data_IF_275704921307
#
_entry.id   IF_275704921307
#
_cell.length_a   1.000
_cell.length_b   1.000
_cell.length_c   1.000
_cell.angle_alpha   90.00
_cell.angle_beta   90.00
_cell.angle_gamma   90.00
#
_symmetry.space_group_name_H-M   'P 1'
#
loop_
_entity.id
_entity.type
_entity.pdbx_description
1 polymer ?
#
# COMPACT_ATOMS: atom_id res chain seq x y z
N UNK A 1 -10.78 -25.89 21.48
CA UNK A 1 -11.84 -26.65 20.72
C UNK A 1 -13.26 -25.39 20.46
N UNK A 2 -13.20 -25.03 18.83
CA UNK A 2 -13.56 -24.38 18.40
C UNK A 2 -15.17 -25.46 18.33
N UNK A 3 -16.55 -24.84 18.99
CA UNK A 3 -17.52 -25.44 19.01
C UNK A 3 -18.12 -25.75 17.01
N UNK A 4 -17.96 -26.92 16.37
CA UNK A 4 -18.17 -27.07 15.44
C UNK A 4 -19.64 -27.20 14.37
N UNK A 5 -20.71 -26.51 15.70
CA UNK A 5 -22.17 -26.55 15.14
C UNK A 5 -22.81 -25.03 15.03
N UNK A 6 -21.78 -24.08 14.45
CA UNK A 6 -22.90 -22.90 14.03
C UNK A 6 -22.40 -22.96 12.12
N UNK A 7 -23.73 -23.19 11.64
CA UNK A 7 -23.88 -23.32 10.22
C UNK A 7 -23.85 -21.81 10.02
N UNK A 8 -23.19 -21.05 9.60
CA UNK A 8 -22.95 -19.92 9.42
C UNK A 8 -23.22 -19.70 8.17
N UNK A 9 -24.39 -19.14 7.27
CA UNK A 9 -24.45 -18.73 5.90
C UNK A 9 -23.87 -17.26 5.84
N UNK A 10 -22.87 -17.41 4.60
CA UNK A 10 -21.51 -16.79 4.26
C UNK A 10 -22.56 -15.99 3.20
N UNK A 11 -22.76 -14.86 2.90
CA UNK A 11 -23.24 -13.74 1.69
C UNK A 11 -21.74 -14.31 0.25
N UNK A 12 -22.59 -13.85 -0.91
CA UNK A 12 -21.63 -13.84 -1.72
C UNK A 12 -21.37 -12.41 -1.63
N UNK A 13 -19.63 -12.08 -1.70
CA UNK A 13 -19.13 -10.58 -1.72
C UNK A 13 -19.06 -10.72 -3.54
N UNK A 14 -18.93 -9.14 -4.10
CA UNK A 14 -18.74 -9.03 -5.16
C UNK A 14 -17.47 -7.89 -4.83
N UNK A 15 -16.65 -8.45 -5.47
CA UNK A 15 -15.23 -7.60 -5.04
C UNK A 15 -14.89 -6.57 -6.76
N UNK A 16 -15.10 -5.49 -6.25
CA UNK A 16 -15.14 -4.52 -7.42
C UNK A 16 -13.40 -4.55 -7.72
N UNK A 17 -12.83 -4.47 -8.67
CA UNK A 17 -11.44 -3.96 -8.72
C UNK A 17 -11.31 -2.58 -9.35
N UNK A 18 -11.12 -1.50 -8.80
CA UNK A 18 -11.17 -0.14 -9.25
C UNK A 18 -9.92 0.19 -10.55
N UNK A 19 -9.17 -0.65 -11.05
CA UNK A 19 -7.96 -0.86 -11.72
C UNK A 19 -8.33 -2.04 -12.98
N UNK A 20 -9.10 -2.45 -12.76
CA UNK A 20 -9.75 -3.56 -14.15
C UNK A 20 -11.49 -3.32 -14.33
N UNK A 21 -12.03 -3.18 -15.25
CA UNK A 21 -13.53 -3.04 -15.10
C UNK A 21 -14.35 -4.19 -15.23
N UNK A 22 -13.51 -5.13 -14.25
CA UNK A 22 -13.74 -6.95 -14.05
C UNK A 22 -14.44 -6.66 -12.61
N UNK A 23 -15.68 -6.74 -12.52
CA UNK A 23 -16.06 -7.56 -10.63
C UNK A 23 -15.74 -9.38 -10.90
N UNK A 24 -15.43 -9.42 -9.30
CA UNK A 24 -14.80 -10.53 -9.12
C UNK A 24 -16.21 -10.85 -8.02
N UNK A 25 -16.90 -11.79 -8.08
CA UNK A 25 -17.87 -12.47 -7.41
C UNK A 25 -16.83 -13.75 -6.46
N UNK A 26 -16.64 -13.43 -5.27
CA UNK A 26 -15.69 -14.19 -4.36
C UNK A 26 -17.28 -15.22 -3.78
N UNK A 27 -17.03 -16.03 -3.79
CA UNK A 27 -17.71 -17.47 -3.06
C UNK A 27 -17.19 -17.53 -1.90
N UNK A 28 -17.77 -18.05 -1.01
CA UNK A 28 -17.31 -17.88 0.61
C UNK A 28 -17.84 -19.33 0.66
N UNK A 29 -16.98 -20.36 1.18
CA UNK A 29 -17.68 -21.69 0.93
C UNK A 29 -18.16 -21.76 2.71
N UNK A 30 -19.93 -22.77 2.94
CA UNK A 30 -20.58 -22.69 4.12
C UNK A 30 -19.91 -23.21 5.15
N UNK A 31 -18.78 -23.88 4.82
CA UNK A 31 -18.00 -24.67 5.84
C UNK A 31 -16.29 -24.34 5.57
N UNK A 32 -15.52 -24.52 6.14
CA UNK A 32 -14.14 -25.08 6.24
C UNK A 32 -13.52 -26.01 6.38
N UNK A 33 -12.65 -26.89 5.45
CA UNK A 33 -12.54 -28.30 5.66
C UNK A 33 -10.81 -28.06 6.22
N UNK A 34 -10.27 -29.37 6.15
CA UNK A 34 -8.66 -29.43 5.88
C UNK A 34 -8.16 -29.02 4.59
N UNK A 35 -9.16 -29.94 3.66
CA UNK A 35 -8.80 -29.38 2.07
C UNK A 35 -8.84 -28.15 1.89
N UNK A 36 -9.78 -27.70 2.11
CA UNK A 36 -10.27 -25.91 2.28
C UNK A 36 -10.33 -25.43 3.31
N UNK A 37 -9.35 -24.91 3.55
CA UNK A 37 -9.09 -23.73 4.96
C UNK A 37 -9.14 -22.42 4.84
N UNK A 38 -9.74 -21.63 5.97
CA UNK A 38 -9.80 -20.44 5.55
C UNK A 38 -8.98 -19.64 5.07
N UNK A 39 -7.55 -20.28 5.81
CA UNK A 39 -5.92 -19.96 5.33
C UNK A 39 -5.41 -20.41 5.17
N UNK A 40 -4.38 -20.46 3.70
CA UNK A 40 -3.60 -21.53 3.35
C UNK A 40 -2.25 -21.24 4.37
N UNK A 41 -1.53 -22.10 5.31
CA UNK A 41 -0.86 -22.33 5.97
C UNK A 41 0.55 -23.17 5.87
N UNK A 42 1.31 -22.58 5.93
CA UNK A 42 2.56 -23.41 5.65
C UNK A 42 3.39 -23.04 6.53
N UNK A 43 4.66 -24.01 6.96
CA UNK A 43 5.55 -23.49 7.84
C UNK A 43 6.66 -24.13 7.02
N UNK A 44 8.23 -23.95 7.86
CA UNK A 44 9.81 -24.28 7.67
C UNK A 44 10.61 -24.15 8.70
N UNK A 45 11.14 -25.14 8.95
CA UNK A 45 12.23 -24.81 10.20
C UNK A 45 13.91 -25.12 9.39
N UNK A 46 14.68 -23.98 9.75
CA UNK A 46 16.32 -24.24 9.85
C UNK A 46 16.85 -24.52 11.08
N UNK A 47 17.69 -25.26 10.90
CA UNK A 47 18.40 -25.71 12.40
C UNK A 47 19.68 -25.33 11.87
N UNK A 48 19.75 -23.30 11.75
CA UNK A 48 21.02 -22.57 11.74
C UNK A 48 20.30 -21.46 11.76
N UNK A 49 21.48 -20.57 11.76
CA UNK A 49 21.25 -18.64 12.38
C UNK A 49 20.95 -18.37 10.88
N UNK A 50 19.93 -17.47 10.82
CA UNK A 50 19.39 -16.53 9.48
C UNK A 50 20.84 -16.11 8.86
N UNK A 51 21.65 -15.35 9.46
CA UNK A 51 23.02 -15.10 8.58
C UNK A 51 23.40 -16.31 7.85
N UNK A 52 23.54 -17.63 8.32
CA UNK A 52 24.43 -18.66 8.02
C UNK A 52 23.55 -19.15 6.72
N UNK A 53 22.18 -18.69 6.45
CA UNK A 53 21.55 -19.00 5.15
C UNK A 53 22.35 -17.64 4.11
N UNK A 54 22.07 -18.39 2.55
CA UNK A 54 22.79 -17.74 1.68
C UNK A 54 21.37 -16.27 1.55
N UNK A 55 20.40 -16.81 1.51
CA UNK A 55 19.23 -15.00 1.72
C UNK A 55 19.34 -14.58 2.72
N UNK A 56 19.50 -15.17 4.10
CA UNK A 56 20.12 -14.06 5.18
C UNK A 56 21.05 -13.09 5.48
N UNK A 57 22.09 -13.56 4.52
CA UNK A 57 23.38 -12.98 3.94
C UNK A 57 23.33 -11.60 3.07
N UNK A 58 22.32 -11.53 2.37
CA UNK A 58 21.85 -10.74 1.18
C UNK A 58 20.72 -9.64 2.24
N UNK A 59 20.41 -10.24 2.98
CA UNK A 59 18.89 -9.52 4.04
C UNK A 59 19.50 -7.70 3.94
N UNK A 60 18.61 -6.57 3.68
CA UNK A 60 19.32 -5.55 4.48
C UNK A 60 19.52 -5.54 6.04
N UNK A 61 20.54 -4.41 6.23
CA UNK A 61 21.34 -4.60 7.47
C UNK A 61 21.38 -2.94 7.32
N UNK A 62 20.30 -2.28 7.87
CA UNK A 62 20.84 -0.76 8.47
C UNK A 62 21.96 -0.42 9.42
N UNK A 63 23.10 0.18 8.95
CA UNK A 63 24.38 1.02 9.37
C UNK A 63 23.62 2.06 10.03
N UNK A 64 23.61 1.44 11.59
CA UNK A 64 23.14 2.79 12.68
C UNK A 64 23.75 4.13 12.60
N UNK A 65 25.26 4.15 12.49
CA UNK A 65 25.86 4.86 12.42
C UNK A 65 25.92 6.03 11.28
N UNK A 66 25.01 5.66 10.33
CA UNK A 66 25.20 6.03 8.67
C UNK A 66 23.83 7.49 8.52
N UNK A 67 23.95 8.62 8.91
CA UNK A 67 23.29 9.29 8.89
C UNK A 67 22.56 10.05 7.49
N UNK A 68 22.83 9.28 6.43
CA UNK A 68 22.54 9.51 5.25
C UNK A 68 21.59 8.51 4.78
N UNK A 69 21.10 8.52 3.59
CA UNK A 69 19.94 7.51 2.85
C UNK A 69 20.76 6.33 2.64
N UNK A 70 19.84 5.16 2.83
CA UNK A 70 20.79 3.66 2.64
C UNK A 70 19.86 3.10 1.66
N UNK A 71 20.41 2.35 0.24
CA UNK A 71 19.76 1.94 -0.81
C UNK A 71 19.72 0.42 -0.20
N UNK A 72 19.13 -0.39 -0.70
CA UNK A 72 19.08 -1.92 -0.74
C UNK A 72 18.32 -2.41 -1.94
N UNK A 73 18.80 -3.70 -2.41
CA UNK A 73 18.27 -4.39 -3.56
C UNK A 73 17.02 -4.93 -2.96
N UNK A 74 15.55 -4.90 -3.68
CA UNK A 74 14.77 -6.21 -3.73
C UNK A 74 15.35 -7.27 -4.28
N UNK A 75 15.29 -8.40 -3.11
CA UNK A 75 15.75 -9.36 -3.10
C UNK A 75 14.75 -10.17 -3.80
N UNK A 76 14.73 -10.89 -5.41
CA UNK A 76 13.58 -11.41 -5.49
C UNK A 76 13.99 -12.95 -4.90
N UNK A 77 15.14 -13.04 -4.76
CA UNK A 77 15.61 -14.61 -3.55
C UNK A 77 15.26 -14.47 -2.39
N UNK A 78 14.52 -13.31 -2.25
CA UNK A 78 13.56 -13.74 -0.67
C UNK A 78 12.70 -14.45 -1.10
N UNK A 79 11.78 -14.77 -2.35
CA UNK A 79 11.05 -15.48 -2.67
C UNK A 79 11.43 -17.19 -1.99
N UNK A 80 12.27 -17.26 -2.55
CA UNK A 80 12.87 -19.00 -2.51
C UNK A 80 12.53 -19.21 -0.52
N UNK A 81 12.77 -18.26 0.23
CA UNK A 81 11.98 -18.48 1.75
C UNK A 81 10.96 -17.88 2.13
N UNK A 82 10.15 -17.24 1.42
CA UNK A 82 8.83 -16.59 1.41
C UNK A 82 7.59 -17.42 0.83
N UNK A 83 8.11 -17.30 -0.11
CA UNK A 83 7.19 -18.54 -1.07
C UNK A 83 7.47 -20.10 -1.06
N UNK A 84 6.25 -21.12 -0.90
CA UNK A 84 6.52 -22.48 -1.13
C UNK A 84 5.86 -22.89 -3.01
N UNK A 85 5.85 -24.01 -3.22
CA UNK A 85 5.34 -24.49 -4.75
C UNK A 85 4.25 -24.12 -5.05
N UNK A 86 2.97 -24.48 -3.78
CA UNK A 86 2.34 -23.77 -4.03
C UNK A 86 1.10 -22.36 -3.99
N UNK A 87 2.70 -21.20 -3.17
CA UNK A 87 1.90 -20.37 -3.08
C UNK A 87 1.66 -19.22 -4.51
N UNK A 88 0.34 -18.93 -3.89
CA UNK A 88 -0.43 -18.26 -5.01
C UNK A 88 0.34 -16.95 -5.88
N UNK A 89 0.35 -17.00 -6.85
CA UNK A 89 1.16 -15.90 -7.53
C UNK A 89 0.73 -14.88 -8.29
N UNK A 90 -0.58 -14.88 -9.24
CA UNK A 90 -1.17 -14.59 -10.15
C UNK A 90 -2.66 -14.80 -10.03
N UNK A 91 -2.99 -13.85 -10.81
CA UNK A 91 -4.78 -13.86 -10.10
C UNK A 91 -5.58 -15.09 -10.28
N UNK A 92 -5.58 -15.50 -12.22
CA UNK A 92 -5.33 -17.06 -12.36
C UNK A 92 -5.73 -18.12 -11.03
N UNK A 93 -4.37 -17.99 -10.68
CA UNK A 93 -4.67 -18.74 -9.04
C UNK A 93 -5.93 -18.83 -7.77
N UNK A 94 -6.34 -18.09 -8.04
CA UNK A 94 -7.23 -17.33 -7.14
C UNK A 94 -8.68 -17.29 -7.57
N UNK A 95 -8.97 -17.39 -9.15
CA UNK A 95 -10.16 -16.89 -9.84
C UNK A 95 -10.68 -18.43 -9.99
N UNK A 96 -9.93 -19.49 -10.37
CA UNK A 96 -10.35 -20.81 -11.22
C UNK A 96 -9.78 -21.97 -9.93
N UNK A 97 -10.05 -21.49 -8.57
CA UNK A 97 -9.32 -22.58 -7.81
C UNK A 97 -10.44 -21.96 -6.41
N UNK A 98 -10.49 -23.48 -5.39
CA UNK A 98 -10.88 -23.06 -4.17
C UNK A 98 -9.80 -22.53 -3.25
N UNK A 99 -8.63 -22.52 -3.41
CA UNK A 99 -7.71 -21.88 -2.51
C UNK A 99 -8.13 -20.65 -1.89
N UNK A 100 -7.90 -20.83 0.22
CA UNK A 100 -7.97 -19.78 0.47
C UNK A 100 -7.91 -18.13 0.09
N UNK A 101 -8.21 -17.01 -0.20
CA UNK A 101 -7.90 -16.04 -0.05
C UNK A 101 -6.73 -15.61 0.64
N UNK A 102 -6.22 -15.81 1.83
CA UNK A 102 -4.88 -15.66 2.56
C UNK A 102 -4.47 -16.84 2.66
N UNK A 103 -3.05 -16.58 2.53
CA UNK A 103 -1.77 -17.38 2.61
C UNK A 103 -1.06 -17.02 3.91
N UNK A 104 -0.56 -17.95 4.82
CA UNK A 104 0.39 -17.67 5.77
C UNK A 104 1.29 -18.58 5.42
N UNK A 105 2.80 -17.98 5.37
CA UNK A 105 4.08 -18.76 5.36
C UNK A 105 4.88 -18.21 6.63
N UNK A 106 5.26 -19.24 7.70
CA UNK A 106 6.38 -19.24 8.65
C UNK A 106 7.67 -19.77 8.27
N UNK A 107 8.52 -18.70 8.31
CA UNK A 107 9.69 -19.94 8.58
C UNK A 107 10.57 -18.97 9.51
N UNK A 108 11.24 -20.47 10.13
CA UNK A 108 12.22 -20.31 11.93
C UNK A 108 12.82 -20.45 11.73
N UNK A 109 14.03 -19.60 12.00
CA UNK A 109 15.62 -20.07 12.44
C UNK A 109 15.70 -19.92 13.39
N UNK A 110 16.78 -20.38 13.80
CA UNK A 110 17.53 -20.26 15.19
C UNK A 110 17.46 -18.98 16.05
N UNK A 111 17.53 -17.59 15.36
CA UNK A 111 17.56 -16.54 15.97
C UNK A 111 16.59 -15.69 15.02
N UNK A 112 15.83 -15.98 13.90
CA UNK A 112 14.99 -15.00 13.02
C UNK A 112 13.71 -15.69 12.89
N UNK A 113 12.58 -15.40 12.72
CA UNK A 113 11.01 -15.80 11.96
C UNK A 113 10.86 -15.05 10.75
N UNK A 114 11.11 -15.57 9.76
CA UNK A 114 10.12 -14.79 8.54
C UNK A 114 8.39 -14.85 8.72
N UNK A 115 7.82 -14.32 8.38
CA UNK A 115 6.54 -14.15 8.63
C UNK A 115 5.66 -13.50 7.21
N UNK A 116 5.26 -14.72 6.26
CA UNK A 116 4.92 -14.22 4.86
C UNK A 116 3.12 -14.16 5.11
N UNK A 117 2.43 -13.34 4.62
CA UNK A 117 1.29 -12.92 4.42
C UNK A 117 0.90 -12.90 2.69
N UNK A 118 0.01 -13.51 2.58
CA UNK A 118 -0.29 -13.55 0.65
C UNK A 118 -1.75 -13.46 0.14
N UNK A 119 -2.09 -12.49 -0.03
CA UNK A 119 -3.22 -11.75 -0.61
C UNK A 119 -3.87 -11.08 -1.59
N UNK A 120 -4.63 -11.01 -2.37
CA UNK A 120 -5.26 -10.52 -3.74
C UNK A 120 -5.17 -8.89 -2.90
N UNK A 121 -4.93 -8.10 -3.42
CA UNK A 121 -5.24 -6.53 -3.17
C UNK A 121 -6.52 -6.22 -3.04
N UNK A 122 -7.06 -6.78 -3.78
CA UNK A 122 -8.59 -6.71 -3.73
C UNK A 122 -9.22 -6.70 -2.68
N UNK A 123 -8.81 -8.30 -1.82
CA UNK A 123 -9.39 -8.58 -0.53
C UNK A 123 -9.14 -7.21 0.83
N UNK A 124 -7.60 -6.86 0.55
CA UNK A 124 -7.40 -5.78 1.65
C UNK A 124 -6.56 -4.56 1.03
N UNK A 125 -6.52 -3.75 1.49
CA UNK A 125 -6.00 -2.11 1.55
C UNK A 125 -4.52 -2.38 2.82
N UNK A 126 -4.01 -1.58 2.42
CA UNK A 126 -2.94 -1.56 3.94
C UNK A 126 -3.65 -1.02 5.58
N UNK A 127 -4.46 -0.50 5.32
CA UNK A 127 -4.97 -0.09 6.37
C UNK A 127 -6.21 -1.82 6.88
N UNK A 128 -6.42 -2.20 5.70
CA UNK A 128 -7.54 -3.55 6.11
C UNK A 128 -6.60 -4.79 6.56
N UNK A 129 -4.96 -4.48 5.62
CA UNK A 129 -3.99 -5.45 6.26
C UNK A 129 -3.64 -5.05 8.24
N UNK A 130 -3.60 -3.94 8.31
CA UNK A 130 -3.49 -3.59 9.53
C UNK A 130 -4.59 -3.62 11.18
N UNK A 131 -5.67 -3.72 10.35
CA UNK A 131 -6.92 -4.56 10.89
C UNK A 131 -6.32 -5.47 11.41
N UNK A 132 -6.69 -6.61 10.18
CA UNK A 132 -6.11 -7.81 10.42
C UNK A 132 -5.28 -8.27 11.58
N UNK A 133 -3.67 -7.56 11.62
CA UNK A 133 -2.88 -7.80 11.77
C UNK A 133 -3.43 -7.82 13.15
N UNK A 134 -3.81 -6.89 13.69
CA UNK A 134 -4.15 -6.33 15.34
C UNK A 134 -5.38 -7.38 15.73
N UNK A 135 -6.14 -7.64 15.21
CA UNK A 135 -7.19 -8.98 15.37
C UNK A 135 -6.11 -9.77 15.90
N UNK A 136 -4.92 -9.95 14.84
CA UNK A 136 -4.77 -11.37 15.11
C UNK A 136 -3.63 -11.11 16.54
N UNK A 137 -2.95 -10.18 16.51
CA UNK A 137 -2.29 -10.08 17.80
C UNK A 137 -2.85 -9.95 19.34
N UNK A 138 -4.17 -9.50 18.70
CA UNK A 138 -5.06 -9.68 20.13
C UNK A 138 -5.78 -11.07 20.60
N UNK A 139 -6.34 -11.84 19.68
CA UNK A 139 -6.19 -13.36 19.54
C UNK A 139 -5.04 -14.05 20.14
N UNK A 140 -3.84 -13.71 19.64
CA UNK A 140 -2.43 -14.49 19.95
C UNK A 140 -2.22 -14.05 21.42
N UNK A 141 -2.50 -12.90 22.07
CA UNK A 141 -2.51 -12.32 23.49
C UNK A 141 -4.06 -12.79 24.46
N UNK A 142 -4.35 -13.31 23.85
CA UNK A 142 -5.55 -14.03 24.45
C UNK A 142 -7.13 -13.20 24.87
N UNK A 143 -6.58 -11.88 24.01
CA UNK A 143 -7.53 -10.38 23.87
C UNK A 143 -9.09 -10.42 23.48
N UNK A 144 -9.44 -11.51 23.34
CA UNK A 144 -10.74 -11.78 21.96
C UNK A 144 -11.51 -10.85 22.24
N UNK A 145 -11.98 -10.22 23.05
CA UNK A 145 -12.48 -8.93 23.30
C UNK A 145 -12.48 -7.80 23.03
N UNK A 146 -11.17 -7.94 22.72
CA UNK A 146 -10.40 -6.61 22.04
C UNK A 146 -10.26 -6.35 20.42
N UNK A 147 -10.92 -7.51 19.83
CA UNK A 147 -10.84 -7.81 18.38
C UNK A 147 -12.58 -6.50 17.94
N UNK A 148 -12.20 -5.75 17.13
CA UNK A 148 -13.06 -5.03 16.67
C UNK A 148 -14.47 -5.81 15.86
N UNK A 149 -15.31 -5.19 15.65
CA UNK A 149 -16.33 -5.88 14.92
C UNK A 149 -15.92 -5.75 13.46
N UNK A 150 -16.48 -6.19 12.79
CA UNK A 150 -16.20 -7.15 11.34
C UNK A 150 -17.18 -5.92 10.65
N UNK A 151 -16.79 -4.59 9.89
CA UNK A 151 -17.86 -3.86 9.33
C UNK A 151 -17.69 -4.57 8.03
N UNK A 152 -18.76 -4.96 7.33
CA UNK A 152 -19.10 -4.59 5.82
C UNK A 152 -19.02 -6.60 5.69
N UNK A 153 -19.06 -7.09 6.64
CA UNK A 153 -18.71 -9.04 6.13
C UNK A 153 -20.13 -8.92 5.20
N UNK A 154 -21.34 -8.83 5.43
CA UNK A 154 -22.16 -9.27 5.15
C UNK A 154 -23.69 -8.12 4.52
N UNK A 155 -22.44 -7.05 4.03
CA UNK A 155 -22.87 -5.93 3.26
C UNK A 155 -21.21 -5.51 2.45
N UNK A 156 -22.08 -4.50 1.22
CA UNK A 156 -20.82 -3.31 1.11
C UNK A 156 -21.15 -1.81 1.58
N UNK A 157 -19.89 -1.07 2.61
CA UNK A 157 -20.53 -0.29 3.18
C UNK A 157 -20.04 1.13 1.87
N UNK A 158 -19.45 0.45 0.84
CA UNK A 158 -19.41 1.36 -0.16
C UNK A 158 -19.90 1.29 -1.14
N UNK A 159 -20.80 0.79 -0.93
CA UNK A 159 -21.88 0.48 -2.39
C UNK A 159 -22.66 2.18 -2.65
N UNK A 160 -22.70 2.66 -1.32
CA UNK A 160 -23.51 4.07 -2.33
C UNK A 160 -22.74 5.56 -2.13
N UNK A 161 -21.14 5.16 -2.24
CA UNK A 161 -20.39 6.18 -1.94
C UNK A 161 -20.08 6.66 -3.58
N UNK A 162 -20.23 8.17 -3.33
CA UNK A 162 -20.67 8.40 -4.75
C UNK A 162 -21.95 8.66 -5.65
N UNK A 163 -23.11 8.17 -5.27
CA UNK A 163 -24.44 7.73 -5.15
C UNK A 163 -24.85 9.63 -5.87
N UNK A 164 -26.00 9.21 -6.69
CA UNK A 164 -26.48 10.75 -6.79
C UNK A 164 -27.36 11.02 -5.19
N UNK A 165 -27.66 12.45 -4.87
CA UNK A 165 -28.08 12.97 -3.71
C UNK A 165 -29.44 12.87 -4.28
N UNK A 166 -30.25 12.01 -3.65
CA UNK A 166 -31.92 12.38 -3.40
C UNK A 166 -32.46 10.92 -3.83
N UNK A 167 -31.82 9.58 -3.75
CA UNK A 167 -32.34 8.60 -4.31
C UNK A 167 -32.56 8.03 -2.90
N UNK A 168 -33.08 8.19 -1.59
CA UNK A 168 -33.20 7.56 -0.21
C UNK A 168 -34.26 5.80 -0.70
N UNK A 169 -33.33 5.01 -1.87
CA UNK A 169 -33.71 3.73 -1.76
C UNK A 169 -32.91 3.13 -0.66
N UNK A 170 -33.77 2.84 0.91
CA UNK A 170 -33.47 1.65 1.81
C UNK A 170 -34.15 0.68 1.48
N UNK A 171 -34.09 -0.06 0.64
CA UNK A 171 -34.23 -1.29 -0.47
C UNK A 171 -33.42 -1.76 -1.67
N UNK A 172 -32.13 -2.03 -1.96
CA UNK A 172 -32.01 -2.98 -3.02
C UNK A 172 -32.39 -3.93 -2.67
N UNK A 173 -33.72 -4.60 -2.77
CA UNK A 173 -33.61 -5.82 -3.33
C UNK A 173 -32.79 -6.13 -4.26
N UNK A 174 -32.59 -7.56 -4.31
CA UNK A 174 -31.45 -7.93 -5.13
C UNK A 174 -31.75 -8.23 -6.44
N UNK A 175 -32.49 -7.88 -7.36
CA UNK A 175 -33.51 -8.09 -8.65
C UNK A 175 -32.14 -7.41 -9.78
N UNK A 176 -31.58 -7.54 -9.97
CA UNK A 176 -30.58 -7.12 -10.94
C UNK A 176 -29.10 -7.12 -10.91
N UNK A 177 -28.74 -8.96 -10.94
CA UNK A 177 -27.49 -9.77 -11.10
C UNK A 177 -27.69 -8.92 -12.83
N UNK A 178 -27.05 -8.13 -14.00
CA UNK A 178 -27.25 -8.06 -14.89
C UNK A 178 -26.32 -9.31 -15.36
N UNK A 179 -27.48 -9.91 -16.26
CA UNK A 179 -26.67 -11.14 -17.13
C UNK A 179 -25.84 -10.75 -17.95
N UNK A 180 -24.45 -11.03 -17.12
CA UNK A 180 -22.92 -10.35 -17.66
C UNK A 180 -22.92 -11.77 -18.74
N UNK A 181 -23.37 -11.44 -19.94
CA UNK A 181 -22.76 -12.31 -21.02
C UNK A 181 -21.16 -12.37 -20.61
N UNK A 182 -20.39 -12.69 -20.58
CA UNK A 182 -18.99 -12.64 -20.90
C UNK A 182 -18.76 -13.11 -22.41
N UNK A 183 -18.74 -11.66 -23.46
CA UNK A 183 -17.88 -11.80 -24.36
C UNK A 183 -16.39 -11.70 -24.11
N UNK A 184 -16.30 -12.99 -24.46
CA UNK A 184 -14.75 -12.83 -24.62
C UNK A 184 -14.38 -12.26 -25.63
N UNK A 185 -14.01 -11.14 -25.54
CA UNK A 185 -13.00 -10.68 -26.23
C UNK A 185 -11.37 -11.22 -26.46
N UNK A 186 -11.25 -12.01 -27.57
CA UNK A 186 -9.81 -12.14 -27.88
C UNK A 186 -8.71 -11.18 -27.72
N UNK A 187 -8.15 -11.37 -26.91
CA UNK A 187 -6.79 -10.66 -26.49
C UNK A 187 -6.32 -10.71 -27.61
N UNK A 188 -6.24 -9.74 -28.60
CA UNK A 188 -4.86 -9.08 -29.33
C UNK A 188 -3.68 -9.56 -29.08
N UNK A 189 -3.49 -10.47 -29.46
CA UNK A 189 -1.65 -10.63 -28.66
C UNK A 189 -0.94 -9.44 -29.27
N UNK A 190 -1.08 -8.57 -28.81
CA UNK A 190 -0.10 -7.11 -28.49
C UNK A 190 1.82 -8.30 -28.85
N UNK A 191 2.12 -7.41 -30.32
CA UNK A 191 2.93 -7.53 -30.75
C UNK A 191 4.27 -7.62 -29.81
N UNK A 192 5.57 -8.81 -30.24
CA UNK A 192 6.31 -9.37 -29.03
C UNK A 192 7.51 -7.65 -28.56
N UNK A 193 7.08 -7.21 -27.49
CA UNK A 193 7.82 -6.32 -27.13
C UNK A 193 9.42 -6.64 -27.44
N UNK A 194 9.97 -5.56 -28.19
CA UNK A 194 11.63 -6.15 -28.64
C UNK A 194 12.50 -6.38 -27.34
N UNK A 195 13.10 -7.17 -27.45
CA UNK A 195 14.25 -7.81 -26.40
C UNK A 195 15.11 -7.28 -25.62
N UNK A 196 15.01 -6.15 -25.49
CA UNK A 196 16.26 -5.29 -25.13
C UNK A 196 15.53 -4.55 -23.34
N UNK A 197 14.39 -4.61 -23.14
CA UNK A 197 14.23 -3.97 -21.97
C UNK A 197 14.23 -4.47 -20.54
N UNK A 198 15.30 -4.70 -19.60
CA UNK A 198 15.77 -4.80 -18.41
C UNK A 198 14.30 -4.61 -17.39
N UNK A 199 14.36 -6.13 -16.74
CA UNK A 199 13.15 -5.86 -15.93
C UNK A 199 13.14 -4.99 -14.99
N UNK A 200 11.94 -4.97 -14.77
CA UNK A 200 12.03 -3.67 -13.90
C UNK A 200 12.89 -3.89 -12.15
N UNK A 201 13.02 -3.30 -11.92
CA UNK A 201 13.99 -3.16 -10.55
C UNK A 201 13.20 -2.29 -9.21
N UNK A 202 13.28 -2.94 -8.32
CA UNK A 202 13.02 -2.40 -7.35
C UNK A 202 13.98 -1.84 -6.31
N UNK A 203 13.90 -0.46 -5.31
CA UNK A 203 14.75 -0.29 -4.52
C UNK A 203 13.59 0.14 -2.94
N UNK A 204 14.91 -0.62 -2.03
CA UNK A 204 14.39 -0.41 -0.59
C UNK A 204 15.28 0.14 0.10
N UNK A 205 14.57 1.97 0.26
CA UNK A 205 15.56 2.90 1.25
C UNK A 205 15.09 2.91 2.31
N UNK A 206 15.97 2.81 3.23
CA UNK A 206 15.91 3.46 4.73
C UNK A 206 16.42 5.02 4.53
N UNK A 207 15.71 5.61 5.07
CA UNK A 207 16.15 7.25 5.54
C UNK A 207 15.68 7.49 7.07
N UNK A 208 17.39 7.62 7.53
CA UNK A 208 17.13 7.98 9.35
C UNK A 208 16.21 9.34 9.61
N UNK A 209 16.36 8.77 11.10
CA UNK A 209 15.29 9.98 11.47
C UNK A 209 16.27 11.34 11.31
N UNK A 210 17.73 11.28 11.56
CA UNK A 210 18.36 12.83 11.23
C UNK A 210 17.79 13.09 9.81
N UNK A 211 18.09 12.45 8.99
CA UNK A 211 17.94 12.90 7.59
C UNK A 211 16.40 13.45 7.32
N UNK A 212 15.62 12.64 7.77
CA UNK A 212 13.99 13.26 7.95
C UNK A 212 14.26 14.41 8.63
N UNK A 213 14.45 14.93 9.52
CA UNK A 213 14.91 16.04 10.22
C UNK A 213 15.69 17.32 9.50
N UNK A 214 16.49 17.16 8.73
CA UNK A 214 17.31 17.63 7.63
C UNK A 214 16.30 17.82 6.74
N UNK A 215 15.87 17.01 5.80
CA UNK A 215 14.97 17.30 4.87
C UNK A 215 13.52 18.45 5.11
N UNK A 216 12.68 17.59 6.84
CA UNK A 216 11.78 18.72 7.52
C UNK A 216 12.55 20.67 7.43
N UNK A 217 14.02 20.68 7.99
CA UNK A 217 14.13 21.52 8.29
C UNK A 217 14.20 22.49 6.77
N UNK A 218 14.49 21.73 5.91
CA UNK A 218 14.51 22.22 4.50
C UNK A 218 13.29 22.68 3.79
N UNK A 219 12.27 21.41 4.02
CA UNK A 219 11.05 22.02 3.80
C UNK A 219 10.32 23.32 4.36
N UNK A 220 10.60 23.52 5.73
CA UNK A 220 10.07 24.29 6.05
C UNK A 220 10.72 25.67 6.20
N UNK A 221 11.83 25.64 5.58
CA UNK A 221 12.03 26.83 5.09
C UNK A 221 12.10 27.34 3.98
N UNK A 222 11.75 26.48 2.70
CA UNK A 222 11.32 26.65 1.41
C UNK A 222 9.88 27.67 1.70
N UNK A 223 9.12 27.48 2.77
CA UNK A 223 7.92 27.67 2.86
C UNK A 223 7.85 29.22 2.91
N UNK A 224 9.01 30.24 3.49
CA UNK A 224 9.40 31.07 3.36
C UNK A 224 9.13 32.37 2.75
N UNK A 225 8.91 31.99 0.96
CA UNK A 225 9.16 32.16 -0.57
C UNK A 225 7.88 31.76 -0.81
N UNK A 226 6.77 31.22 -0.10
CA UNK A 226 5.60 30.92 -0.56
C UNK A 226 4.48 31.74 -0.26
N UNK A 227 3.46 32.03 -1.32
CA UNK A 227 2.20 32.97 -0.66
C UNK A 227 1.11 31.95 0.11
N UNK A 228 1.27 32.85 1.33
CA UNK A 228 0.24 32.73 2.51
C UNK A 228 -0.89 31.92 2.07
N UNK A 229 -1.36 31.77 1.02
CA UNK A 229 -2.82 31.44 0.34
C UNK A 229 -2.39 30.03 -0.19
N UNK A 230 -0.60 29.28 -0.30
CA UNK A 230 -0.54 27.99 -0.54
C UNK A 230 -0.32 27.33 0.41
N UNK A 231 0.04 27.96 1.94
CA UNK A 231 0.97 27.54 2.36
C UNK A 231 -0.93 26.62 3.63
N UNK A 232 -0.44 25.59 4.03
CA UNK A 232 -1.17 24.91 4.70
C UNK A 232 -0.96 25.45 6.50
N UNK A 233 -1.77 26.09 7.42
CA UNK A 233 -1.61 25.89 8.89
C UNK A 233 -2.36 25.19 9.56
N UNK A 234 -1.41 24.49 10.34
CA UNK A 234 -2.23 23.89 12.07
C UNK A 234 -2.79 25.14 12.94
N UNK A 235 -3.67 25.03 13.49
CA UNK A 235 -4.96 26.17 14.20
C UNK A 235 -5.04 25.33 15.34
N UNK A 236 -4.69 23.75 15.58
CA UNK A 236 -5.18 23.09 16.76
C UNK A 236 -5.07 23.37 17.92
N UNK A 237 -3.62 23.75 18.61
CA UNK A 237 -2.89 23.87 19.95
C UNK A 237 -2.27 25.54 19.96
N UNK A 238 -2.91 26.19 19.14
CA UNK A 238 -1.71 27.50 19.25
C UNK A 238 -2.70 29.10 18.99
N UNK A 239 -2.54 30.25 19.85
CA UNK A 239 -3.33 30.91 18.80
C UNK A 239 -2.91 31.89 17.57
N UNK A 240 -1.60 31.15 17.49
CA UNK A 240 -1.14 31.82 16.33
C UNK A 240 -0.71 30.48 15.51
N UNK A 241 -1.91 30.54 13.67
CA UNK A 241 -1.34 29.89 13.37
C UNK A 241 -0.31 29.02 12.28
N UNK A 242 0.39 28.17 12.63
CA UNK A 242 1.69 27.77 12.08
C UNK A 242 1.63 27.17 10.50
N UNK A 243 2.79 27.31 10.12
CA UNK A 243 2.76 26.97 8.66
C UNK A 243 2.99 25.13 8.94
N UNK A 244 2.15 24.08 8.11
CA UNK A 244 2.20 22.83 8.23
C UNK A 244 2.76 21.95 7.71
N UNK A 245 3.88 21.17 6.98
CA UNK A 245 3.90 19.70 6.51
C UNK A 245 4.03 18.49 7.53
N UNK A 246 3.64 17.86 7.06
CA UNK A 246 3.28 16.19 7.57
C UNK A 246 5.11 15.65 7.14
N UNK A 247 5.45 14.88 7.49
CA UNK A 247 6.73 13.77 7.31
C UNK A 247 6.50 13.18 6.07
N UNK A 248 4.96 12.88 6.01
CA UNK A 248 4.41 12.16 4.42
C UNK A 248 4.35 13.51 3.33
N UNK A 249 4.70 14.70 3.75
CA UNK A 249 3.83 15.31 2.42
C UNK A 249 5.93 15.47 2.23
N UNK A 250 6.93 15.44 2.82
CA UNK A 250 7.92 15.95 2.52
C UNK A 250 8.81 14.62 1.65
N UNK A 251 8.67 13.66 2.33
CA UNK A 251 9.37 12.85 1.48
C UNK A 251 8.53 11.69 0.66
N UNK A 252 7.27 12.12 0.32
CA UNK A 252 6.64 11.97 -0.92
C UNK A 252 7.49 13.08 -2.06
N UNK A 253 7.50 14.13 -1.77
CA UNK A 253 7.69 15.31 -2.77
C UNK A 253 9.15 14.57 -3.10
N UNK A 254 10.24 14.86 -1.78
CA UNK A 254 11.45 14.31 -1.98
C UNK A 254 11.54 12.87 -3.11
N UNK A 255 10.56 11.92 -2.82
CA UNK A 255 10.99 10.56 -3.06
C UNK A 255 10.73 10.56 -5.02
N UNK A 256 9.44 11.24 -5.51
CA UNK A 256 9.02 11.83 -6.60
C UNK A 256 9.97 12.52 -7.35
N UNK A 257 10.63 13.89 -6.83
CA UNK A 257 11.54 14.39 -7.58
C UNK A 257 12.66 13.79 -7.76
N UNK A 258 13.11 12.87 -7.22
CA UNK A 258 14.28 12.29 -7.58
C UNK A 258 13.74 10.72 -8.73
N UNK A 259 12.98 10.58 -8.36
CA UNK A 259 12.21 9.89 -9.29
C UNK A 259 12.13 10.33 -10.57
N UNK A 260 11.31 11.10 -10.68
CA UNK A 260 11.65 12.37 -11.76
C UNK A 260 12.42 12.54 -12.62
N UNK A 261 13.73 13.33 -11.46
CA UNK A 261 15.31 13.33 -12.20
C UNK A 261 16.20 12.30 -12.69
N UNK A 262 15.19 11.16 -12.40
CA UNK A 262 15.99 9.86 -12.51
C UNK A 262 16.07 9.19 -13.91
N UNK A 263 14.33 9.83 -14.58
CA UNK A 263 13.89 8.89 -15.81
C UNK A 263 14.87 9.96 -16.83
N UNK A 264 15.43 9.45 -18.01
CA UNK A 264 16.08 10.31 -19.04
C UNK A 264 14.91 10.85 -20.59
N UNK A 265 13.83 9.80 -20.13
CA UNK A 265 12.76 9.62 -21.11
C UNK A 265 11.98 11.39 -20.51
N UNK A 266 11.66 11.66 -19.18
CA UNK A 266 10.98 12.46 -18.79
C UNK A 266 12.05 13.91 -19.32
N UNK A 267 13.27 13.74 -18.94
CA UNK A 267 14.23 14.80 -18.73
C UNK A 267 14.55 14.70 -20.67
N UNK A 268 14.29 14.38 -21.45
CA UNK A 268 14.50 14.43 -23.01
C UNK A 268 12.83 15.08 -23.60
N UNK A 269 11.33 14.75 -22.64
CA UNK A 269 10.45 15.50 -22.70
C UNK A 269 10.35 17.06 -22.61
N UNK A 270 8.80 17.42 -23.49
CA UNK A 270 8.80 18.89 -23.35
C UNK A 270 8.33 18.82 -22.02
N UNK A 271 9.06 20.63 -22.07
CA UNK A 271 9.00 21.16 -20.74
C UNK A 271 7.16 21.03 -19.87
N UNK A 272 6.85 21.20 -21.00
CA UNK A 272 5.01 21.63 -20.52
C UNK A 272 4.27 20.14 -20.23
N UNK A 273 4.80 19.06 -20.67
CA UNK A 273 4.70 17.66 -20.14
C UNK A 273 4.00 17.69 -18.92
N UNK A 274 2.93 16.93 -18.55
CA UNK A 274 2.06 16.98 -17.37
C UNK A 274 3.21 15.85 -16.87
N UNK A 275 3.45 16.11 -15.36
CA UNK A 275 3.56 15.42 -13.99
C UNK A 275 1.99 15.32 -13.30
N UNK A 276 1.80 13.69 -12.96
CA UNK A 276 0.81 13.73 -12.11
C UNK A 276 1.01 13.00 -11.21
N UNK A 277 1.17 13.83 -10.04
CA UNK A 277 1.34 13.25 -8.71
C UNK A 277 0.04 12.97 -8.09
N UNK A 278 0.26 11.28 -7.55
CA UNK A 278 -1.38 10.95 -6.67
C UNK A 278 -0.82 10.29 -5.60
N UNK A 279 -1.26 11.14 -4.40
CA UNK A 279 -0.88 10.59 -3.00
C UNK A 279 -2.24 10.06 -2.51
N UNK A 280 -1.91 8.31 -2.56
CA UNK A 280 -3.21 7.46 -1.62
C UNK A 280 -3.30 8.00 -0.83
N UNK A 281 -4.66 8.31 -0.18
CA UNK A 281 -5.74 9.09 0.37
C UNK A 281 -6.31 7.38 1.32
N UNK A 282 -6.54 6.86 2.50
CA UNK A 282 -7.01 5.79 3.07
C UNK A 282 -8.32 6.53 3.70
N UNK A 283 -9.28 6.36 3.06
CA UNK A 283 -10.83 7.09 3.48
C UNK A 283 -11.66 6.83 4.83
N UNK A 284 -11.41 5.61 5.51
CA UNK A 284 -11.98 5.29 6.32
C UNK A 284 -12.25 6.66 7.91
N UNK A 285 -11.00 7.22 7.90
CA UNK A 285 -11.90 8.89 8.70
C UNK A 285 -12.42 9.28 8.15
N UNK A 286 -12.47 9.58 6.59
CA UNK A 286 -13.31 11.08 6.45
C UNK A 286 -14.89 9.99 6.31
N UNK A 287 -15.29 8.57 6.00
CA UNK A 287 -16.62 7.96 6.06
C UNK A 287 -17.06 7.80 7.10
N UNK A 288 -15.94 7.97 8.29
CA UNK A 288 -16.28 7.64 10.06
C UNK A 288 -17.05 8.97 10.22
N UNK A 289 -17.21 10.36 9.49
CA UNK A 289 -18.12 11.16 10.02
C UNK A 289 -19.18 11.28 9.27
N UNK A 290 -20.18 12.05 9.76
CA UNK A 290 -21.69 12.87 9.28
C UNK A 290 -21.66 13.82 9.53
N UNK A 291 -22.69 14.47 8.34
CA UNK A 291 -22.95 15.39 7.95
C UNK A 291 -24.41 15.78 7.94
N UNK A 292 -24.93 16.39 7.62
CA UNK A 292 -26.19 16.75 6.70
C UNK A 292 -26.54 16.59 5.80
N UNK A 293 -25.98 15.95 4.98
CA UNK A 293 -25.88 15.30 3.60
C UNK A 293 -25.26 14.56 3.56
N UNK A 294 -24.50 13.61 4.29
CA UNK A 294 -23.29 12.40 3.98
C UNK A 294 -23.72 11.63 5.82
N UNK A 295 -24.44 10.39 5.51
CA UNK A 295 -24.19 9.14 6.33
C UNK A 295 -23.15 8.48 6.77
N UNK A 296 -22.60 7.87 7.87
CA UNK A 296 -21.23 7.39 8.84
C UNK A 296 -21.53 5.82 7.56
N UNK A 297 -20.28 5.73 6.97
CA UNK A 297 -20.35 4.45 6.11
C UNK A 297 -19.52 3.62 6.85
N UNK A 298 -18.52 3.77 7.42
CA UNK A 298 -18.33 2.83 7.83
C UNK A 298 -17.67 3.47 9.55
N UNK A 299 -17.98 3.05 10.87
CA UNK A 299 -18.01 3.68 12.04
C UNK A 299 -16.71 3.52 12.56
N UNK A 300 -16.35 4.43 13.29
CA UNK A 300 -15.12 4.55 14.32
C UNK A 300 -15.32 2.86 14.81
N UNK A 301 -14.08 2.88 15.39
CA UNK A 301 -13.99 1.62 16.16
C UNK A 301 -14.02 0.16 15.27
N UNK A 302 -14.91 0.18 13.95
CA UNK A 302 -14.66 -1.21 13.55
C UNK A 302 -13.73 -1.56 12.76
N UNK A 303 -13.71 -2.99 12.10
CA UNK A 303 -12.28 -3.22 11.72
C UNK A 303 -13.66 -3.13 10.18
N UNK A 304 -13.04 -2.73 8.94
CA UNK A 304 -13.57 -2.83 7.63
C UNK A 304 -12.11 -3.15 7.09
N UNK A 305 -12.19 -4.21 6.77
CA UNK A 305 -10.64 -5.04 6.03
C UNK A 305 -10.70 -4.22 4.49
N UNK A 306 -11.48 -4.48 3.76
CA UNK A 306 -11.49 -4.41 2.31
C UNK A 306 -10.96 -2.71 1.83
N UNK A 307 -11.13 -2.77 0.26
CA UNK A 307 -10.00 -1.67 0.22
C UNK A 307 -11.04 0.11 0.24
N UNK A 308 -10.48 0.75 1.01
CA UNK A 308 -10.96 2.08 1.32
C UNK A 308 -10.45 3.45 0.60
N UNK A 309 -9.78 3.11 -0.24
CA UNK A 309 -8.54 4.32 -0.66
C UNK A 309 -9.10 4.98 -2.30
N UNK A 310 -8.73 6.29 -2.10
CA UNK A 310 -8.59 7.17 -2.95
C UNK A 310 -7.55 7.66 -3.44
N UNK A 311 -7.42 8.02 -4.73
CA UNK A 311 -5.85 8.99 -5.08
C UNK A 311 -6.66 10.71 -5.03
N UNK A 312 -5.85 11.55 -4.32
CA UNK A 312 -5.31 13.36 -4.14
C UNK A 312 -4.35 13.31 -5.41
N UNK A 313 -5.03 14.19 -5.67
CA UNK A 313 -4.36 14.60 -7.90
C UNK A 313 -3.29 15.96 -7.26
N UNK A 314 -2.27 15.96 -7.38
CA UNK A 314 -1.44 17.30 -7.69
C UNK A 314 -0.96 17.00 -9.04
N UNK A 315 -1.18 17.92 -10.10
CA UNK A 315 -0.68 18.50 -11.18
C UNK A 315 0.30 19.18 -11.22
N UNK A 316 1.23 18.96 -12.13
CA UNK A 316 2.32 19.73 -12.65
C UNK A 316 2.23 20.10 -13.63
N UNK A 317 3.12 20.92 -14.57
CA UNK A 317 4.33 20.79 -15.76
C UNK A 317 5.68 20.09 -15.02
N UNK A 318 6.33 19.25 -16.30
CA UNK A 318 7.54 18.51 -15.72
C UNK A 318 8.72 20.15 -15.70
N UNK A 319 8.79 21.10 -16.06
CA UNK A 319 9.54 22.06 -15.29
C UNK A 319 8.99 22.82 -14.74
N UNK A 320 7.98 22.94 -14.04
CA UNK A 320 7.72 23.25 -12.69
C UNK A 320 8.04 21.92 -11.64
N UNK A 321 7.77 21.16 -11.73
CA UNK A 321 8.43 19.98 -11.17
C UNK A 321 9.66 20.10 -10.87
N UNK A 322 10.18 20.61 -11.78
CA UNK A 322 11.87 19.82 -11.42
C UNK A 322 12.35 20.99 -11.07
N UNK A 323 11.76 22.62 -11.34
CA UNK A 323 12.75 23.73 -10.77
C UNK A 323 12.26 24.44 -9.47
N UNK A 324 10.99 23.19 -8.93
CA UNK A 324 10.70 24.01 -7.62
C UNK A 324 11.23 23.09 -6.60
N UNK A 325 11.52 24.19 -5.41
CA UNK A 325 11.76 23.71 -4.04
C UNK A 325 11.48 22.67 -3.53
N UNK A 326 11.98 22.07 -2.18
CA UNK A 326 11.30 20.54 -2.04
C UNK A 326 9.66 21.13 -0.89
N UNK A 327 9.89 22.09 -0.23
CA UNK A 327 9.19 22.37 0.56
C UNK A 327 7.74 23.34 -0.50
N UNK A 328 7.77 23.89 -1.72
CA UNK A 328 6.93 23.95 -2.58
C UNK A 328 6.02 23.06 -3.19
N UNK A 329 6.24 22.08 -3.36
CA UNK A 329 5.90 21.12 -4.21
C UNK A 329 5.54 19.76 -2.94
N UNK A 330 5.81 19.81 -1.55
CA UNK A 330 5.36 19.56 -0.52
C UNK A 330 3.98 20.19 0.23
N UNK A 331 3.98 21.64 -0.24
CA UNK A 331 2.87 22.79 0.56
C UNK A 331 1.48 22.46 -0.72
N UNK A 332 2.48 21.88 -1.64
CA UNK A 332 1.10 21.82 -2.78
C UNK A 332 0.44 20.30 -2.95
N UNK A 333 1.36 19.29 -2.43
CA UNK A 333 0.66 18.03 -1.56
C UNK A 333 -0.26 18.44 -0.83
N UNK A 334 0.19 18.78 0.58
CA UNK A 334 -0.62 18.88 1.58
C UNK A 334 -1.71 19.75 1.16
N UNK A 335 -2.05 20.63 0.19
CA UNK A 335 -3.00 21.66 0.20
C UNK A 335 -3.90 20.57 -1.04
N UNK A 336 -3.58 20.37 -1.40
CA UNK A 336 -4.01 19.04 -2.44
C UNK A 336 -5.23 18.18 -1.37
N UNK A 337 -4.12 17.64 -0.19
CA UNK A 337 -4.77 16.52 0.29
C UNK A 337 -5.87 17.27 1.50
N UNK A 338 -5.74 18.27 1.45
CA UNK A 338 -6.71 18.99 2.09
C UNK A 338 -8.24 19.48 1.79
N UNK A 339 -7.67 19.74 0.64
CA UNK A 339 -9.27 20.55 -0.05
C UNK A 339 -9.67 19.06 -0.95
N UNK A 340 -8.73 17.59 -1.38
CA UNK A 340 -8.89 16.94 -2.07
C UNK A 340 -10.11 15.63 -0.96
N UNK A 341 -9.09 15.80 0.20
CA UNK A 341 -9.67 14.91 1.47
C UNK A 341 -10.44 14.85 2.13
N UNK A 342 -11.68 15.78 1.86
CA UNK A 342 -12.65 15.95 2.66
C UNK A 342 -14.04 14.66 2.49
N UNK A 343 -14.87 15.05 2.84
CA UNK A 343 -16.00 13.80 2.69
C UNK A 343 -16.77 14.82 1.04
N UNK A 344 -16.78 16.01 1.25
CA UNK A 344 -17.66 16.04 -0.20
C UNK A 344 -16.43 15.82 -1.54
N UNK A 345 -15.47 16.24 -0.93
CA UNK A 345 -14.17 15.92 -2.65
C UNK A 345 -14.91 14.51 -2.45
N UNK A 346 -14.32 13.74 -1.83
CA UNK A 346 -14.21 12.43 -1.69
C UNK A 346 -15.88 11.89 -2.49
N UNK A 347 -16.97 12.38 -2.21
CA UNK A 347 -18.42 11.82 -3.02
C UNK A 347 -18.60 12.56 -4.18
N UNK A 348 -17.35 13.45 -4.57
CA UNK A 348 -17.89 14.29 -6.14
C UNK A 348 -16.63 13.28 -6.86
N UNK A 349 -15.30 13.02 -6.10
CA UNK A 349 -14.26 12.27 -6.97
C UNK A 349 -14.87 10.70 -7.13
N UNK A 350 -15.65 10.15 -6.28
CA UNK A 350 -16.25 8.81 -6.49
C UNK A 350 -17.15 8.95 -7.59
N UNK A 351 -18.26 10.00 -7.65
CA UNK A 351 -19.09 9.89 -8.70
C UNK A 351 -18.52 10.07 -10.04
N UNK A 352 -17.46 11.28 -10.14
CA UNK A 352 -16.86 11.25 -11.48
C UNK A 352 -16.17 9.87 -11.98
N UNK A 353 -15.62 9.04 -10.76
CA UNK A 353 -15.14 7.65 -11.51
C UNK A 353 -16.67 7.03 -11.81
N UNK A 354 -17.60 7.25 -11.27
CA UNK A 354 -18.33 6.20 -11.90
C UNK A 354 -19.02 6.45 -13.60
N UNK A 355 -19.07 7.92 -13.82
CA UNK A 355 -19.40 8.38 -15.01
C UNK A 355 -18.35 8.23 -16.05
N UNK A 356 -16.57 8.04 -15.70
CA UNK A 356 -15.83 8.17 -16.48
C UNK A 356 -15.52 6.78 -16.68
N UNK A 357 -16.08 5.81 -16.14
CA UNK A 357 -16.59 4.45 -16.33
C UNK A 357 -17.19 4.05 -17.51
N UNK A 358 -18.24 5.13 -17.77
CA UNK A 358 -18.80 4.91 -18.66
C UNK A 358 -19.07 5.34 -19.95
N UNK A 359 -17.75 6.11 -20.44
CA UNK A 359 -17.35 6.90 -21.02
C UNK A 359 -15.79 6.23 -21.73
N UNK A 360 -15.80 6.22 -22.84
CA UNK A 360 -14.44 5.41 -23.70
C UNK A 360 -14.05 6.39 -23.67
N UNK A 361 -13.01 7.10 -23.27
CA UNK A 361 -12.60 8.50 -23.66
C UNK A 361 -11.22 7.77 -24.51
N UNK A 362 -10.45 8.39 -25.66
CA UNK A 362 -9.22 7.78 -26.62
C UNK A 362 -7.76 8.36 -25.46
N UNK A 363 -7.35 7.60 -25.36
CA UNK A 363 -5.95 7.89 -25.06
C UNK A 363 -5.22 9.33 -25.40
N UNK A 364 -4.75 9.86 -24.97
CA UNK A 364 -3.93 11.10 -25.38
C UNK A 364 -2.94 11.12 -26.02
N UNK A 365 -1.79 11.56 -27.37
CA UNK A 365 -0.83 11.02 -28.11
C UNK A 365 -0.16 11.54 -27.34
N UNK A 366 1.04 10.08 -27.10
CA UNK A 366 1.77 9.31 -26.81
C UNK A 366 3.00 10.37 -25.67
N UNK A 367 3.17 11.31 -26.55
CA UNK A 367 4.47 12.16 -26.11
C UNK A 367 3.89 13.40 -24.93
N UNK A 368 2.59 13.61 -25.57
CA UNK A 368 1.67 15.04 -24.63
C UNK A 368 1.47 14.01 -23.20
N UNK A 369 0.96 12.24 -23.34
CA UNK A 369 1.03 11.80 -21.83
C UNK A 369 0.96 11.87 -21.07
N UNK A 370 0.85 11.91 -19.86
CA UNK A 370 1.11 12.51 -18.39
C UNK A 370 1.87 11.69 -17.64
N UNK A 371 2.91 11.66 -17.63
CA UNK A 371 3.76 10.97 -16.11
C UNK A 371 2.89 10.56 -14.93
N UNK A 372 2.87 9.48 -14.41
CA UNK A 372 2.00 9.28 -13.62
C UNK A 372 2.74 9.04 -12.38
N UNK A 373 3.17 9.64 -11.44
CA UNK A 373 3.69 8.54 -10.02
C UNK A 373 2.77 8.77 -8.75
N UNK A 374 2.79 7.63 -8.38
CA UNK A 374 1.71 7.07 -7.27
C UNK A 374 2.49 6.95 -6.10
N UNK A 375 2.46 7.34 -4.98
CA UNK A 375 2.94 7.36 -3.44
C UNK A 375 1.68 6.86 -2.57
N UNK A 376 1.98 5.68 -2.21
CA UNK A 376 0.82 4.90 -1.20
C UNK A 376 1.78 4.94 0.35
N UNK A 377 1.31 6.05 1.36
CA UNK A 377 2.04 6.19 2.59
C UNK A 377 1.12 5.15 3.68
N UNK A 378 1.81 4.02 4.47
CA UNK A 378 1.29 3.00 5.31
C UNK A 378 2.18 3.69 6.65
N UNK A 379 2.42 4.73 6.75
CA UNK A 379 2.85 4.70 7.96
C UNK A 379 2.11 5.16 9.22
N UNK A 380 0.68 5.48 8.51
CA UNK A 380 -0.67 5.11 9.68
C UNK A 380 -0.56 3.49 9.95
N UNK A 381 -0.42 2.72 9.14
CA UNK A 381 -0.77 1.74 9.53
C UNK A 381 0.14 0.91 10.86
N UNK A 382 1.02 2.09 11.16
CA UNK A 382 2.16 1.20 12.37
C UNK A 382 2.64 0.04 12.05
N UNK A 383 2.67 -0.86 11.59
CA UNK A 383 3.15 -2.04 11.00
C UNK A 383 4.38 -2.57 11.64
N UNK A 384 5.53 -2.08 12.03
CA UNK A 384 6.93 -2.15 13.00
C UNK A 384 6.35 -2.09 14.02
N UNK A 385 4.80 -1.52 15.00
CA UNK A 385 4.30 -1.86 16.08
C UNK A 385 3.58 -3.09 16.26
N UNK A 386 3.38 -3.31 15.49
CA UNK A 386 3.01 -4.94 15.86
C UNK A 386 4.05 -5.73 16.31
N UNK A 387 3.07 -6.71 17.36
CA UNK A 387 3.65 -7.43 18.49
C UNK A 387 3.31 -8.77 18.34
N UNK A 388 4.31 -9.78 17.96
CA UNK A 388 4.03 -10.99 17.93
C UNK A 388 4.44 -12.25 19.13
N UNK A 389 5.29 -10.77 20.20
CA UNK A 389 5.81 -11.78 21.29
C UNK A 389 5.19 -12.74 21.90
N UNK A 390 3.74 -12.86 22.30
CA UNK A 390 2.51 -13.64 22.67
C UNK A 390 3.14 -15.51 21.80
N UNK A 391 3.69 -15.54 20.02
CA UNK A 391 3.33 -16.61 19.67
C UNK A 391 5.22 -16.97 19.73
N UNK A 392 6.09 -15.72 20.02
CA UNK A 392 7.51 -16.06 20.41
C UNK A 392 7.79 -16.99 21.72
N UNK A 393 8.28 -18.51 21.17
CA UNK A 393 8.83 -19.91 21.86
C UNK A 393 10.27 -19.37 22.43
N UNK A 394 9.91 -19.33 23.88
CA UNK A 394 11.27 -18.94 24.44
C UNK A 394 12.52 -20.03 24.23
N UNK A 395 13.48 -19.85 23.98
CA UNK A 395 14.88 -21.04 23.81
C UNK A 395 15.10 -21.04 25.37
N UNK A 396 15.28 -22.25 25.81
CA UNK A 396 15.99 -22.84 27.21
C UNK A 396 17.49 -23.46 26.41
N UNK A 397 17.73 -23.28 27.05
CA UNK A 397 19.44 -24.41 27.57
C UNK A 397 18.82 -25.81 27.55
N UNK A 398 20.07 -26.79 27.98
CA UNK A 398 19.46 -28.07 28.14
C UNK A 398 19.56 -27.95 29.67
N UNK A 399 19.79 -26.87 30.63
CA UNK A 399 19.24 -26.84 31.88
C UNK A 399 18.25 -25.54 32.43
N UNK A 400 17.32 -25.25 31.02
CA UNK A 400 16.20 -24.73 30.93
C UNK A 400 16.45 -23.33 31.47
N UNK A 401 17.83 -22.49 30.99
CA UNK A 401 18.22 -21.12 31.10
C UNK A 401 17.68 -20.53 29.78
N UNK A 402 17.57 -19.24 29.59
CA UNK A 402 17.13 -18.51 28.64
C UNK A 402 18.33 -18.34 27.67
N UNK A 403 18.47 -19.11 26.38
CA UNK A 403 19.31 -18.50 25.41
C UNK A 403 19.06 -17.80 24.79
N UNK A 404 19.97 -16.31 24.76
CA UNK A 404 19.90 -15.65 24.05
C UNK A 404 19.29 -13.63 24.32
N UNK A 405 19.48 -12.77 23.02
CA UNK A 405 18.58 -11.68 23.39
C UNK A 405 17.09 -12.12 23.21
N UNK A 406 15.95 -11.72 24.65
CA UNK A 406 14.84 -11.56 24.24
C UNK A 406 14.51 -11.47 22.51
N UNK A 407 13.65 -12.35 22.05
CA UNK A 407 13.23 -11.52 20.79
C UNK A 407 12.15 -11.22 21.21
N UNK A 408 11.83 -9.99 20.29
CA UNK A 408 11.08 -8.29 20.91
C UNK A 408 9.62 -9.06 20.27
N UNK A 409 9.74 -10.05 19.24
CA UNK A 409 8.04 -10.47 18.56
C UNK A 409 8.17 -9.22 17.72
N UNK A 410 8.71 -8.04 17.77
CA UNK A 410 8.50 -7.01 16.68
C UNK A 410 8.94 -6.98 15.45
N UNK A 411 8.41 -6.48 14.00
CA UNK A 411 9.13 -6.62 13.01
C UNK A 411 10.26 -5.56 13.21
N UNK A 412 11.36 -6.14 12.22
CA UNK A 412 12.94 -5.25 12.08
C UNK A 412 12.72 -4.97 10.65
N UNK A 413 12.18 -5.72 10.03
CA UNK A 413 12.26 -5.31 9.00
C UNK A 413 10.61 -5.45 8.26
N UNK A 414 10.22 -4.96 6.60
CA UNK A 414 9.00 -5.65 6.30
C UNK A 414 9.30 -5.46 4.80
N UNK A 415 9.11 -6.36 4.17
CA UNK A 415 9.08 -6.39 2.53
C UNK A 415 7.65 -6.67 1.98
N UNK A 416 7.55 -5.58 0.99
CA UNK A 416 6.43 -5.68 -0.11
C UNK A 416 6.41 -6.76 -1.21
N UNK A 417 5.94 -7.40 -1.64
CA UNK A 417 6.64 -7.89 -2.79
C UNK A 417 4.90 -7.61 -4.19
N UNK A 418 4.74 -6.81 -5.07
CA UNK A 418 3.90 -7.30 -6.01
C UNK A 418 4.29 -8.45 -6.98
N UNK A 419 3.29 -9.47 -7.34
CA UNK A 419 3.34 -10.77 -7.92
C UNK A 419 2.85 -10.43 -9.22
N UNK A 420 2.42 -9.50 -9.89
CA UNK A 420 1.52 -9.07 -10.91
C UNK A 420 2.54 -8.85 -11.83
N UNK A 421 3.40 -9.62 -13.10
CA UNK A 421 4.11 -9.32 -13.82
C UNK A 421 3.11 -8.89 -14.97
N UNK A 422 1.80 -8.48 -15.13
CA UNK A 422 1.22 -7.84 -15.96
C UNK A 422 1.17 -6.19 -15.80
N UNK A 423 1.37 -6.01 -14.51
CA UNK A 423 1.49 -4.48 -13.44
C UNK A 423 2.78 -3.91 -14.23
N UNK A 424 3.70 -4.52 -14.08
CA UNK A 424 4.83 -4.23 -14.80
C UNK A 424 5.10 -3.57 -16.68
N UNK A 425 4.12 -4.43 -16.81
CA UNK A 425 4.22 -4.51 -18.60
C UNK A 425 3.57 -3.61 -19.15
N UNK A 426 2.12 -3.31 -18.87
CA UNK A 426 0.80 -2.95 -19.23
C UNK A 426 0.89 -1.24 -19.09
N UNK A 427 0.86 -0.45 -19.93
CA UNK A 427 0.12 0.54 -20.18
C UNK A 427 0.42 1.33 -18.97
N UNK A 428 1.45 1.43 -17.98
CA UNK A 428 1.47 2.71 -17.13
C UNK A 428 2.73 3.39 -18.29
N UNK A 429 2.14 4.94 -18.77
CA UNK A 429 2.68 5.77 -19.16
C UNK A 429 4.22 6.02 -18.34
N UNK A 430 5.23 6.94 -18.90
CA UNK A 430 6.21 6.98 -18.03
C UNK A 430 5.65 7.54 -16.54
N UNK A 431 6.42 7.07 -15.33
CA UNK A 431 6.27 7.33 -14.38
C UNK A 431 6.40 5.96 -13.01
N UNK A 432 6.44 5.96 -12.65
CA UNK A 432 6.52 4.74 -11.17
C UNK A 432 5.43 5.42 -9.82
N UNK A 433 6.06 4.37 -8.78
CA UNK A 433 4.80 3.51 -7.70
C UNK A 433 5.85 3.55 -6.63
N UNK A 434 6.29 4.57 -5.42
CA UNK A 434 6.70 4.65 -4.51
C UNK A 434 5.15 4.03 -3.43
N UNK A 435 5.93 3.19 -2.23
CA UNK A 435 5.36 2.91 -0.98
C UNK A 435 6.24 3.65 0.09
N UNK A 436 5.79 4.17 1.17
CA UNK A 436 6.12 4.30 2.62
C UNK A 436 5.77 2.91 3.41
N UNK A 437 6.52 2.03 3.65
CA UNK A 437 6.62 0.51 4.53
C UNK A 437 5.94 1.03 5.70
N UNK A 438 6.45 2.06 6.53
CA UNK A 438 6.49 2.68 7.92
C UNK A 438 7.97 3.03 8.50
N UNK A 439 7.94 3.42 9.65
CA UNK A 439 8.37 4.06 10.87
C UNK A 439 8.85 3.32 11.66
N UNK A 440 10.54 2.77 11.54
CA UNK A 440 10.72 1.19 12.66
C UNK A 440 11.03 2.18 14.25
N UNK A 441 11.51 1.41 14.77
CA UNK A 441 12.07 1.83 15.96
C UNK A 441 12.68 2.42 16.62
N UNK A 442 13.89 2.72 15.22
CA UNK A 442 14.95 3.76 15.61
C UNK A 442 14.75 4.96 14.86
N UNK A 443 13.16 5.51 14.66
CA UNK A 443 12.54 6.45 14.04
C UNK A 443 12.67 6.52 12.63
N UNK A 444 13.25 5.76 11.08
CA UNK A 444 13.98 6.13 10.37
C UNK A 444 12.72 5.14 9.55
N UNK A 445 12.64 5.90 8.24
CA UNK A 445 11.82 5.39 7.79
C UNK A 445 11.57 4.42 6.69
N UNK A 446 11.20 3.25 5.67
CA UNK A 446 11.45 2.45 4.92
C UNK A 446 10.76 2.77 3.97
N UNK A 447 11.23 2.94 2.70
CA UNK A 447 10.40 3.84 1.47
C UNK A 447 10.90 2.39 0.12
N UNK A 448 10.08 2.33 -0.56
CA UNK A 448 10.05 0.85 -1.28
C UNK A 448 9.49 2.04 -2.39
N UNK A 449 9.72 1.38 -3.95
CA UNK A 449 9.91 2.41 -5.47
C UNK A 449 10.24 1.07 -6.24
N UNK A 450 9.16 1.20 -7.17
CA UNK A 450 9.15 0.25 -8.51
C UNK A 450 9.04 1.06 -9.39
N UNK A 451 10.47 0.68 -10.33
CA UNK A 451 10.97 1.74 -11.61
C UNK A 451 10.87 1.04 -12.85
N UNK A 452 10.52 1.32 -13.62
CA UNK A 452 10.66 0.63 -15.16
C UNK A 452 12.42 1.14 -15.29
N UNK A 453 12.58 -0.12 -16.10
CA UNK A 453 14.26 -0.99 -16.03
C UNK A 453 15.18 0.08 -16.75
N UNK A 454 16.13 0.47 -16.09
CA UNK A 454 17.76 0.87 -16.42
C UNK A 454 17.08 2.48 -15.58
N UNK A 455 16.64 2.78 -14.27
CA UNK A 455 16.97 4.06 -14.00
C UNK A 455 17.02 3.78 -12.06
N UNK A 456 17.08 2.77 -12.20
CA UNK A 456 16.92 2.21 -10.48
C UNK A 456 18.43 2.82 -10.22
N UNK A 457 19.49 2.71 -11.22
CA UNK A 457 21.12 2.88 -10.89
C UNK A 457 21.31 4.89 -10.48
N UNK A 458 19.86 5.45 -11.54
CA UNK A 458 20.27 6.65 -11.64
C UNK A 458 19.51 7.59 -10.28
N UNK A 459 18.89 6.59 -10.01
CA UNK A 459 17.30 6.93 -8.84
C UNK A 459 18.00 6.83 -7.61
N UNK A 460 19.07 5.57 -7.93
CA UNK A 460 20.31 5.45 -6.12
C UNK A 460 21.12 6.44 -6.33
N UNK A 461 21.98 6.76 -7.38
CA UNK A 461 22.66 8.17 -7.67
C UNK A 461 22.32 9.03 -6.91
N UNK A 462 21.22 9.75 -7.49
CA UNK A 462 20.50 10.78 -7.49
C UNK A 462 20.26 11.07 -5.60
N UNK A 463 19.49 9.63 -5.30
CA UNK A 463 19.06 9.73 -3.68
C UNK A 463 20.08 9.90 -2.38
N UNK A 464 21.48 9.16 -3.03
CA UNK A 464 22.69 9.16 -2.35
C UNK A 464 23.64 10.45 -2.60
N UNK A 465 22.79 11.22 -3.46
CA UNK A 465 23.99 12.51 -3.77
C UNK A 465 23.08 13.48 -2.97
N UNK A 466 22.09 13.63 -2.64
CA UNK A 466 21.23 14.50 -1.94
C UNK A 466 21.32 14.40 -0.57
N UNK A 467 22.49 13.97 -0.05
CA UNK A 467 22.78 13.77 1.21
C UNK A 467 23.65 14.79 1.71
#
# INVERSE_FOLDING_TARGET
>A
MINSNTTVSFPKRTICDTHTESAYLHLVPSCYTKERPPVNFTQKTYDMRFEEHPIGRKFPVVDEHNDSVQSFDVLDSLREVTQTENSTTVLDDWIHTDKAQLGLHVVSFKDTTLVTLTWLHTLLDAMGRQALLKAWQAVLEGRNDDVPEFWGFDFDPLAQLGAPLGEDKTTVEDKNTPDVKVQEKKQESLSPASETKKAPTGRMLYVPASYMARLRTRAMNDLTSLDASQITYNTSNSSEPKPFLSDGDIFSAWLVKHLVSADATLLESPPVRPVIFVNVLGMRDVLSTSSSKYKVLIPRGTAFIGNAATGIVSPFSLKQFLDMPLGHIAARIRKDLVEQGNREAVEASQRASRIEQQTNMAPPDAQMAPAVFVVSNWAKAKLFEINFSAAVVPRTDNQGGPVGKPTTGKPTYIHVYGTDKRASGSGVGPGGIGNCVGKDARGGYWLGGICSGGWAERFEKAVLSDA
#
